data_IF_583464307334
#
_entry.id   IF_583464307334
#
_cell.length_a   1.000
_cell.length_b   1.000
_cell.length_c   1.000
_cell.angle_alpha   90.00
_cell.angle_beta   90.00
_cell.angle_gamma   90.00
#
_symmetry.space_group_name_H-M   'P 1'
#
loop_
_entity.id
_entity.type
_entity.pdbx_description
1 polymer ?
#
# COMPACT_ATOMS: atom_id res chain seq x y z
N UNK A 1 3.71 14.88 12.52
CA UNK A 1 3.06 13.61 13.56
C UNK A 1 2.87 12.31 13.05
N UNK A 2 2.56 11.24 13.88
CA UNK A 2 2.85 9.79 13.47
C UNK A 2 1.60 9.04 13.57
N UNK A 3 0.72 8.86 12.97
CA UNK A 3 -0.23 8.03 12.74
C UNK A 3 -0.17 6.26 12.87
N UNK A 4 -0.61 5.65 13.64
CA UNK A 4 -0.18 4.14 14.46
C UNK A 4 -1.83 4.10 13.89
N UNK A 5 -1.88 2.75 13.07
CA UNK A 5 -2.99 1.50 12.97
C UNK A 5 -2.95 0.56 13.57
N UNK A 6 -3.86 -0.14 14.76
CA UNK A 6 -3.59 -1.55 14.36
C UNK A 6 -4.67 -2.14 13.75
N UNK A 7 -4.22 -3.68 13.56
CA UNK A 7 -5.50 -4.20 12.97
C UNK A 7 -5.54 -5.85 13.71
N UNK A 8 -6.43 -6.82 13.65
CA UNK A 8 -6.48 -8.16 14.29
C UNK A 8 -5.00 -9.02 13.47
N UNK A 9 -5.03 -9.74 14.73
CA UNK A 9 -4.11 -10.76 13.37
C UNK A 9 -4.85 -12.02 12.55
N UNK A 10 -6.23 -11.75 12.85
CA UNK A 10 -6.88 -12.62 11.81
C UNK A 10 -7.06 -11.74 11.01
N UNK A 11 -7.57 -10.68 10.55
CA UNK A 11 -7.02 -9.49 9.40
C UNK A 11 -6.62 -9.81 8.47
N UNK A 12 -6.84 -9.82 7.14
CA UNK A 12 -6.23 -9.55 6.20
C UNK A 12 -5.68 -8.59 5.54
N UNK A 13 -4.19 -8.11 6.00
CA UNK A 13 -3.66 -7.31 6.38
C UNK A 13 -3.33 -6.23 4.95
N UNK A 14 -3.32 -6.92 3.54
CA UNK A 14 -3.25 -6.48 2.57
C UNK A 14 -3.97 -5.99 1.93
N UNK A 15 -5.42 -6.47 2.23
CA UNK A 15 -6.38 -5.72 2.02
C UNK A 15 -6.94 -5.06 2.99
N UNK A 16 -7.07 -4.89 3.79
CA UNK A 16 -6.99 -3.71 4.92
C UNK A 16 -6.16 -2.24 4.45
N UNK A 17 -4.69 -2.69 4.26
CA UNK A 17 -3.80 -1.29 3.66
C UNK A 17 -4.25 -0.86 2.27
N UNK A 18 -4.87 -1.85 1.49
CA UNK A 18 -5.50 -1.80 0.53
C UNK A 18 -6.47 -0.84 0.24
N UNK A 19 -7.61 -0.96 1.54
CA UNK A 19 -8.63 0.06 1.53
C UNK A 19 -8.25 1.20 1.96
N UNK A 20 -7.26 1.32 2.96
CA UNK A 20 -6.45 3.07 3.41
C UNK A 20 -6.11 3.32 2.48
N UNK A 21 -5.17 2.74 0.88
CA UNK A 21 -4.32 3.67 0.49
C UNK A 21 -5.67 3.92 -1.15
N UNK A 22 -6.55 3.32 -0.71
CA UNK A 22 -7.65 4.01 -1.82
C UNK A 22 -8.51 4.77 -0.85
N UNK A 23 -9.11 4.88 0.37
CA UNK A 23 -9.86 5.70 1.08
C UNK A 23 -8.97 6.99 1.02
N UNK A 24 -7.53 6.99 1.83
CA UNK A 24 -6.78 8.31 2.24
C UNK A 24 -6.56 9.00 0.60
N UNK A 25 -6.04 8.12 -0.22
CA UNK A 25 -5.07 8.83 -1.43
C UNK A 25 -5.52 8.72 -2.46
N UNK A 26 -6.38 7.45 -3.25
CA UNK A 26 -6.79 7.39 -4.26
C UNK A 26 -8.28 8.29 -4.15
N UNK A 27 -8.98 8.36 -3.26
CA UNK A 27 -10.36 9.66 -2.94
C UNK A 27 -9.80 10.33 -3.78
N UNK A 28 -9.04 11.38 -3.55
CA UNK A 28 -8.15 13.20 -3.58
C UNK A 28 -7.48 12.94 -4.79
N UNK A 29 -7.14 11.88 -5.39
CA UNK A 29 -6.79 12.22 -6.84
C UNK A 29 -5.93 10.55 -7.23
N UNK A 30 -6.33 9.72 -8.63
CA UNK A 30 -5.70 8.86 -8.86
C UNK A 30 -4.03 9.12 -8.99
N UNK A 31 -3.14 9.45 -7.79
CA UNK A 31 -2.09 9.04 -7.81
C UNK A 31 -1.72 8.87 -6.55
N UNK A 32 -0.49 7.59 -6.54
CA UNK A 32 0.44 7.02 -5.58
C UNK A 32 1.43 7.49 -5.12
N UNK A 33 2.42 8.23 -6.51
CA UNK A 33 3.96 8.51 -6.29
C UNK A 33 4.23 8.63 -5.00
N UNK A 34 3.47 9.75 -4.31
CA UNK A 34 4.08 10.33 -2.77
C UNK A 34 3.96 9.46 -2.06
N UNK A 35 3.18 8.35 -1.93
CA UNK A 35 3.05 7.19 -1.03
C UNK A 35 4.03 5.73 -1.24
N UNK A 36 4.86 5.70 -0.13
CA UNK A 36 6.44 4.45 0.06
C UNK A 36 5.79 3.64 0.78
N UNK A 37 5.47 2.71 0.56
CA UNK A 37 5.01 1.02 1.50
C UNK A 37 6.62 0.71 1.36
N UNK A 38 6.71 0.44 2.84
CA UNK A 38 8.07 -0.60 3.13
C UNK A 38 7.60 -1.71 4.12
N UNK A 39 7.92 -2.77 3.62
CA UNK A 39 7.71 -3.96 4.18
C UNK A 39 9.06 -4.27 4.46
N UNK A 40 8.97 -5.23 5.42
CA UNK A 40 9.80 -6.49 6.24
C UNK A 40 10.77 -7.52 4.75
N UNK A 41 9.91 -7.50 3.94
CA UNK A 41 10.69 -8.39 3.04
C UNK A 41 9.86 -7.80 1.80
N UNK A 42 10.21 -8.60 0.28
CA UNK A 42 9.86 -8.09 -1.07
C UNK A 42 8.39 -9.09 -1.14
N UNK A 43 8.33 -10.07 -0.62
CA UNK A 43 6.56 -11.36 -1.07
C UNK A 43 5.56 -9.99 -0.66
N UNK A 44 5.38 -9.25 0.49
CA UNK A 44 4.43 -8.38 0.66
C UNK A 44 4.06 -7.58 -0.73
N UNK A 45 4.84 -7.09 -1.77
CA UNK A 45 4.77 -6.01 -2.58
C UNK A 45 3.84 -6.55 -3.79
N UNK A 46 4.37 -7.57 -3.74
CA UNK A 46 3.44 -8.34 -5.11
C UNK A 46 1.98 -8.34 -4.62
N UNK A 47 1.46 -8.74 -3.06
CA UNK A 47 0.26 -8.98 -2.99
C UNK A 47 -0.33 -7.64 -2.94
N UNK A 48 0.02 -6.44 -2.62
CA UNK A 48 -0.67 -5.17 -2.63
C UNK A 48 -0.68 -4.96 -4.10
N UNK A 49 0.28 -5.11 -4.83
CA UNK A 49 0.07 -4.83 -6.51
C UNK A 49 -1.06 -5.47 -6.72
N UNK A 50 -1.27 -6.81 -6.73
CA UNK A 50 -2.43 -7.53 -6.88
C UNK A 50 -3.87 -7.25 -6.72
N UNK A 51 -4.16 -6.71 -5.27
CA UNK A 51 -4.96 -6.11 -4.54
C UNK A 51 -4.99 -4.78 -4.94
N UNK A 52 -4.33 -3.78 -5.60
CA UNK A 52 -4.30 -2.62 -6.37
C UNK A 52 -4.86 -2.85 -7.42
N UNK A 53 -4.79 -3.91 -8.27
CA UNK A 53 -5.21 -4.01 -9.73
C UNK A 53 -6.51 -4.48 -9.75
N UNK A 54 -6.80 -5.11 -8.67
CA UNK A 54 -8.30 -5.58 -8.58
C UNK A 54 -9.31 -4.49 -8.26
N UNK A 55 -8.91 -3.51 -7.55
CA UNK A 55 -10.00 -2.46 -6.89
C UNK A 55 -9.55 -1.50 -7.78
N UNK A 56 -9.05 -0.81 -8.32
CA UNK A 56 -8.43 0.13 -9.17
C UNK A 56 -8.62 0.03 -10.89
N UNK A 57 -9.88 0.14 -11.14
CA UNK A 57 -10.27 0.17 -12.77
C UNK A 57 -9.57 1.05 -13.62
N UNK A 58 -8.96 2.00 -13.12
CA UNK A 58 -8.40 2.98 -13.91
C UNK A 58 -6.70 3.04 -13.60
N UNK A 59 -5.93 3.52 -15.04
CA UNK A 59 -5.19 4.34 -14.79
C UNK A 59 -4.53 4.95 -13.98
N UNK A 60 -3.60 4.33 -12.82
CA UNK A 60 -3.34 5.05 -11.77
C UNK A 60 -1.97 5.47 -11.53
N UNK A 61 -1.09 6.22 -10.76
CA UNK A 61 0.12 6.19 -10.46
C UNK A 61 0.67 5.81 -9.15
N UNK A 62 1.22 4.44 -9.44
CA UNK A 62 1.03 3.55 -7.92
C UNK A 62 2.17 3.92 -7.34
N UNK A 63 1.84 3.56 -5.84
CA UNK A 63 3.29 3.97 -4.67
C UNK A 63 4.62 3.29 -5.02
N UNK A 64 5.22 3.79 -4.48
CA UNK A 64 6.71 3.09 -4.31
C UNK A 64 6.94 2.24 -3.07
N UNK A 65 7.13 0.97 -3.69
CA UNK A 65 7.84 0.04 -2.80
C UNK A 65 8.90 -0.93 -2.65
N UNK A 66 9.23 -0.69 -1.00
CA UNK A 66 10.34 -0.95 -0.63
C UNK A 66 10.33 -2.15 0.56
N UNK A 67 11.26 -3.39 0.16
CA UNK A 67 11.90 -4.10 1.30
C UNK A 67 12.71 -2.86 2.36
N UNK A 68 12.61 -3.60 3.55
CA UNK A 68 13.10 -2.77 4.51
C UNK A 68 14.93 -2.36 4.19
N UNK A 69 15.56 -3.52 3.57
CA UNK A 69 16.69 -3.20 2.95
C UNK A 69 16.87 -2.30 2.11
N UNK A 70 16.09 -1.89 1.08
CA UNK A 70 16.08 -1.18 -0.15
C UNK A 70 15.77 0.85 0.22
N UNK A 71 14.91 0.23 1.56
CA UNK A 71 14.46 2.07 2.23
C UNK A 71 15.75 3.08 2.64
N UNK A 72 16.60 1.97 3.27
CA UNK A 72 17.62 2.47 3.99
C UNK A 72 19.00 2.34 3.25
N UNK A 73 18.78 2.22 2.13
CA UNK A 73 20.31 2.24 1.20
C UNK A 73 19.99 3.88 -0.16
#
# INVERSE_FOLDING_TARGET
MVKVINYSMSDNFIEKLTDLLCEDFLSRGKNLSKVACVFGGRRPALFLKKELSKRVSDPFFPPMIFSREEFFT
#
